data_IF_226276465500
#
_entry.id   IF_226276465500
#
_cell.length_a   1.000
_cell.length_b   1.000
_cell.length_c   1.000
_cell.angle_alpha   90.00
_cell.angle_beta   90.00
_cell.angle_gamma   90.00
#
_symmetry.space_group_name_H-M   'P 1'
#
loop_
_entity.id
_entity.type
_entity.pdbx_description
1 polymer ?
#
# COMPACT_ATOMS: atom_id res chain seq x y z
N UNK A 1 -64.69 0.93 18.76
CA UNK A 1 -64.81 1.25 17.45
C UNK A 1 -63.93 2.46 17.26
N UNK A 2 -63.88 3.75 17.50
CA UNK A 2 -63.26 5.07 17.00
C UNK A 2 -61.75 4.67 17.67
N UNK A 3 -61.44 4.25 18.51
CA UNK A 3 -59.91 3.89 18.66
C UNK A 3 -59.40 2.66 18.12
N UNK A 4 -60.00 1.89 17.12
CA UNK A 4 -59.57 0.80 16.03
C UNK A 4 -59.33 1.62 14.26
N UNK A 5 -60.36 2.59 14.52
CA UNK A 5 -60.44 3.44 13.58
C UNK A 5 -59.14 4.35 13.13
N UNK A 6 -59.04 5.09 14.34
CA UNK A 6 -57.70 6.28 14.52
C UNK A 6 -56.28 5.28 13.82
N UNK A 7 -55.91 3.75 14.97
CA UNK A 7 -54.85 3.32 14.65
C UNK A 7 -54.61 3.05 13.04
N UNK A 8 -56.11 2.36 12.68
CA UNK A 8 -55.80 1.99 11.02
C UNK A 8 -55.40 2.94 10.11
N UNK A 9 -55.96 4.37 9.96
CA UNK A 9 -55.87 5.61 9.56
C UNK A 9 -54.19 5.48 9.90
N UNK A 10 -54.03 6.06 11.13
CA UNK A 10 -52.33 6.32 11.28
C UNK A 10 -51.61 5.64 10.74
N UNK A 11 -51.87 4.13 10.33
CA UNK A 11 -50.80 2.76 9.86
C UNK A 11 -50.76 3.26 8.17
N UNK A 12 -51.93 3.33 7.73
CA UNK A 12 -51.86 3.71 6.33
C UNK A 12 -51.47 4.96 5.71
N UNK A 13 -51.27 5.91 6.60
CA UNK A 13 -50.37 7.47 6.47
C UNK A 13 -49.04 6.56 6.32
N UNK A 14 -48.56 5.96 7.71
CA UNK A 14 -47.10 5.79 8.04
C UNK A 14 -46.99 4.75 6.72
N UNK A 15 -47.55 3.49 5.95
CA UNK A 15 -47.60 3.24 4.77
C UNK A 15 -47.26 3.99 3.11
N UNK A 16 -48.54 5.02 3.08
CA UNK A 16 -48.14 5.81 2.25
C UNK A 16 -47.12 7.03 2.54
N UNK A 17 -46.27 7.04 3.46
CA UNK A 17 -45.63 8.36 3.76
C UNK A 17 -44.11 7.21 3.62
N UNK A 18 -44.30 5.98 3.76
CA UNK A 18 -43.00 4.64 3.84
C UNK A 18 -43.04 4.89 2.22
N UNK A 19 -44.08 4.66 1.56
CA UNK A 19 -43.53 4.18 -0.25
C UNK A 19 -43.16 5.78 -0.82
N UNK A 20 -43.93 6.97 -0.43
CA UNK A 20 -43.30 8.62 -1.18
C UNK A 20 -42.07 8.38 -0.56
N UNK A 21 -41.38 8.26 0.65
CA UNK A 21 -39.84 8.30 0.41
C UNK A 21 -39.31 7.43 -0.54
N UNK A 22 -39.26 6.25 -0.71
CA UNK A 22 -39.01 5.44 -1.78
C UNK A 22 -38.56 6.29 -2.91
N UNK A 23 -39.72 7.04 -3.24
CA UNK A 23 -39.72 7.55 -4.48
C UNK A 23 -38.71 8.91 -4.74
N UNK A 24 -38.05 9.03 -3.31
CA UNK A 24 -37.35 10.14 -3.38
C UNK A 24 -35.95 10.45 -2.72
N UNK A 25 -35.43 8.46 -2.65
CA UNK A 25 -34.15 8.17 -2.81
C UNK A 25 -33.11 8.57 -3.95
N UNK A 26 -32.34 9.30 -4.11
CA UNK A 26 -31.85 9.55 -5.16
C UNK A 26 -31.67 8.13 -6.07
N UNK A 27 -31.95 7.54 -7.41
CA UNK A 27 -31.34 6.67 -7.91
C UNK A 27 -29.92 6.47 -8.31
N UNK A 28 -29.14 5.53 -7.33
CA UNK A 28 -27.71 5.50 -7.13
C UNK A 28 -27.55 5.78 -9.15
N UNK A 29 -26.81 6.61 -8.99
CA UNK A 29 -26.58 6.33 -10.69
C UNK A 29 -24.75 5.94 -10.87
N UNK A 30 -24.64 5.08 -11.60
CA UNK A 30 -23.47 3.63 -12.14
C UNK A 30 -23.00 3.75 -13.16
N UNK A 31 -21.84 3.52 -13.27
CA UNK A 31 -21.53 3.29 -14.76
C UNK A 31 -21.60 2.16 -15.58
N UNK A 32 -21.15 1.30 -13.95
CA UNK A 32 -21.58 -0.19 -14.72
C UNK A 32 -21.77 -1.18 -13.50
N UNK A 33 -23.22 -1.78 -13.75
CA UNK A 33 -23.20 -3.02 -12.36
C UNK A 33 -23.26 -4.05 -13.07
N UNK A 34 -22.26 -5.24 -12.20
CA UNK A 34 -22.25 -6.48 -12.82
C UNK A 34 -22.52 -7.26 -11.71
N UNK A 35 -23.28 -7.85 -11.12
CA UNK A 35 -24.38 -8.47 -10.15
C UNK A 35 -24.91 -7.91 -9.19
N UNK A 36 -23.95 -7.83 -7.90
CA UNK A 36 -23.98 -7.11 -6.60
C UNK A 36 -22.73 -5.62 -6.97
N UNK A 37 -21.88 -5.60 -7.28
CA UNK A 37 -20.97 -4.96 -7.87
C UNK A 37 -21.55 -3.56 -8.83
N UNK A 38 -21.27 -2.32 -8.45
CA UNK A 38 -21.65 -1.67 -8.52
C UNK A 38 -20.31 -0.71 -8.82
N UNK A 39 -19.92 0.26 -9.89
CA UNK A 39 -19.06 1.33 -10.00
C UNK A 39 -19.98 2.58 -10.37
N UNK A 40 -19.69 3.79 -9.48
CA UNK A 40 -20.25 5.28 -9.96
C UNK A 40 -19.26 5.80 -11.40
N UNK A 41 -19.70 6.69 -12.11
CA UNK A 41 -18.74 7.59 -12.98
C UNK A 41 -17.82 7.86 -11.97
N UNK A 42 -17.41 9.16 -11.17
CA UNK A 42 -16.18 9.02 -10.52
C UNK A 42 -15.39 8.05 -10.02
N UNK A 43 -15.46 6.76 -9.83
CA UNK A 43 -15.00 5.58 -9.17
C UNK A 43 -14.34 4.93 -10.56
N UNK A 44 -15.20 5.25 -11.48
CA UNK A 44 -14.78 4.67 -12.96
C UNK A 44 -13.70 5.68 -13.56
N UNK A 45 -13.69 7.27 -13.34
CA UNK A 45 -12.68 8.24 -13.69
C UNK A 45 -11.73 8.12 -13.14
N UNK A 46 -11.78 7.69 -11.53
CA UNK A 46 -10.46 6.96 -10.74
C UNK A 46 -9.48 5.90 -11.77
N UNK A 47 -10.05 4.75 -11.58
CA UNK A 47 -10.17 3.99 -12.16
C UNK A 47 -9.24 3.56 -13.26
N UNK A 48 -9.86 4.82 -13.91
CA UNK A 48 -9.71 4.90 -15.49
C UNK A 48 -8.36 5.34 -15.95
N UNK A 49 -8.07 6.99 -15.09
CA UNK A 49 -6.75 7.29 -14.68
C UNK A 49 -5.74 6.88 -13.64
N UNK A 50 -5.82 5.65 -12.90
CA UNK A 50 -4.93 4.97 -12.54
C UNK A 50 -4.34 3.94 -13.90
N UNK A 51 -5.06 3.52 -14.56
CA UNK A 51 -4.40 2.50 -15.36
C UNK A 51 -4.04 3.11 -16.62
N UNK A 52 -3.81 4.57 -16.52
CA UNK A 52 -2.98 5.18 -17.87
C UNK A 52 -2.17 5.67 -17.47
N UNK A 53 -1.79 6.13 -15.82
CA UNK A 53 -1.01 6.76 -14.70
C UNK A 53 0.80 5.91 -15.29
N UNK A 54 1.44 6.57 -16.01
CA UNK A 54 2.46 5.95 -16.49
C UNK A 54 2.77 5.95 -17.57
N UNK A 55 2.04 5.75 -18.65
CA UNK A 55 2.38 5.00 -20.10
C UNK A 55 1.67 6.76 -20.91
N UNK A 56 2.97 6.54 -21.86
CA UNK A 56 3.19 7.66 -22.75
C UNK A 56 2.49 8.11 -23.49
N UNK A 57 1.47 6.78 -24.37
CA UNK A 57 0.18 6.05 -24.91
C UNK A 57 -0.70 6.06 -24.09
N UNK A 58 -2.33 7.10 -24.75
CA UNK A 58 -3.50 6.66 -24.14
C UNK A 58 -3.90 5.55 -24.91
N UNK A 59 -3.23 4.25 -24.62
CA UNK A 59 -3.74 2.80 -25.49
C UNK A 59 -4.77 2.15 -25.06
N UNK A 60 -5.61 2.50 -24.41
CA UNK A 60 -7.24 1.77 -24.12
C UNK A 60 -7.90 2.79 -23.78
N UNK A 61 -9.09 2.84 -25.18
CA UNK A 61 -9.81 3.58 -25.23
C UNK A 61 -10.88 3.30 -23.83
N UNK A 62 -11.66 4.30 -23.42
CA UNK A 62 -12.79 4.18 -22.22
C UNK A 62 -13.36 2.51 -22.09
N UNK A 63 -13.88 2.91 -23.49
CA UNK A 63 -14.78 1.35 -23.94
C UNK A 63 -13.69 0.28 -23.13
N UNK A 64 -12.29 -0.27 -23.59
CA UNK A 64 -11.71 -1.24 -23.66
C UNK A 64 -11.05 -1.58 -22.15
N UNK A 65 -11.00 0.06 -21.05
CA UNK A 65 -10.60 -0.31 -20.00
C UNK A 65 -11.53 -0.73 -19.43
N UNK A 66 -13.33 -0.52 -19.60
CA UNK A 66 -14.64 -0.88 -19.10
C UNK A 66 -14.60 -2.18 -19.71
N UNK A 67 -14.24 -3.01 -20.54
CA UNK A 67 -14.50 -4.45 -20.72
C UNK A 67 -13.31 -5.16 -20.12
N UNK A 68 -12.27 -4.67 -19.68
CA UNK A 68 -11.18 -5.63 -19.08
C UNK A 68 -11.56 -5.31 -17.45
N UNK A 69 -12.11 -4.17 -16.95
CA UNK A 69 -13.11 -4.52 -16.26
C UNK A 69 -14.10 -5.21 -15.58
N UNK A 70 -14.72 -5.24 -16.20
CA UNK A 70 -15.82 -6.27 -16.37
C UNK A 70 -15.87 -7.49 -16.37
N UNK A 71 -14.69 -7.91 -17.31
CA UNK A 71 -14.18 -9.35 -17.27
C UNK A 71 -13.16 -9.76 -16.20
N UNK A 72 -12.42 -8.87 -15.47
CA UNK A 72 -11.56 -9.23 -14.32
C UNK A 72 -12.57 -9.13 -12.98
N UNK A 73 -13.63 -8.44 -13.28
CA UNK A 73 -14.97 -8.71 -11.73
C UNK A 73 -15.44 -10.30 -12.32
N UNK A 74 -15.73 -10.04 -13.14
CA UNK A 74 -16.62 -11.94 -13.68
C UNK A 74 -15.39 -12.83 -13.31
N UNK A 75 -14.68 -12.66 -13.80
CA UNK A 75 -13.68 -13.61 -13.54
C UNK A 75 -13.30 -13.94 -12.00
N UNK A 76 -13.00 -12.95 -11.03
CA UNK A 76 -13.31 -12.84 -9.39
C UNK A 76 -14.10 -13.63 -8.73
N UNK A 77 -15.35 -13.11 -9.34
CA UNK A 77 -16.62 -13.52 -8.85
C UNK A 77 -16.45 -15.21 -8.86
N UNK A 78 -16.41 -15.13 -10.24
CA UNK A 78 -16.13 -17.03 -10.12
C UNK A 78 -15.14 -17.85 -8.88
N UNK A 79 -14.13 -17.05 -9.20
CA UNK A 79 -13.09 -17.86 -8.40
C UNK A 79 -13.61 -17.41 -6.64
N UNK A 80 -13.80 -16.87 -6.47
CA UNK A 80 -14.94 -16.59 -5.22
C UNK A 80 -15.79 -17.83 -5.25
N UNK A 81 -16.82 -17.85 -5.64
CA UNK A 81 -18.19 -18.73 -6.13
C UNK A 81 -17.48 -20.49 -6.15
N UNK A 82 -16.34 -20.73 -6.67
CA UNK A 82 -15.32 -22.08 -6.34
C UNK A 82 -14.91 -22.25 -5.03
N UNK A 83 -14.45 -20.98 -4.16
CA UNK A 83 -13.62 -21.13 -3.33
C UNK A 83 -12.60 -20.84 -3.28
N UNK A 84 -11.98 -20.46 -4.68
CA UNK A 84 -10.63 -20.22 -4.73
C UNK A 84 -10.04 -19.48 -3.63
N UNK A 85 -10.35 -18.48 -2.51
CA UNK A 85 -9.59 -17.90 -2.07
C UNK A 85 -10.02 -18.65 -0.57
N UNK A 86 -10.15 -19.77 -0.35
CA UNK A 86 -10.25 -20.35 1.09
C UNK A 86 -8.96 -21.49 0.42
N UNK A 87 -8.58 -21.44 0.01
CA UNK A 87 -7.56 -22.59 -0.52
C UNK A 87 -6.19 -22.08 0.15
N UNK A 88 -5.43 -23.13 0.47
CA UNK A 88 -4.28 -23.12 1.84
C UNK A 88 -3.06 -21.98 0.45
N UNK A 89 -2.92 -22.85 -1.10
CA UNK A 89 -2.43 -22.27 -1.99
C UNK A 89 -2.47 -20.26 -1.67
N UNK A 90 -3.96 -19.91 -1.44
CA UNK A 90 -4.19 -18.58 -1.84
C UNK A 90 -4.02 -18.20 -0.70
N UNK A 91 -4.40 -18.70 0.67
CA UNK A 91 -4.02 -18.27 2.25
C UNK A 91 -2.59 -18.02 2.73
N UNK A 92 -1.61 -18.59 1.99
CA UNK A 92 -0.36 -18.90 2.20
C UNK A 92 0.34 -17.65 1.44
N UNK A 93 -0.03 -17.45 0.12
CA UNK A 93 0.56 -16.71 -0.68
C UNK A 93 0.33 -14.75 -0.13
N UNK A 94 -1.38 -15.00 0.38
CA UNK A 94 -1.98 -13.70 1.03
C UNK A 94 -0.80 -12.98 2.02
N UNK A 95 -0.67 -14.19 2.95
CA UNK A 95 0.15 -14.43 4.06
C UNK A 95 1.67 -13.76 3.96
N UNK A 96 2.37 -14.26 3.17
CA UNK A 96 3.63 -14.00 2.12
C UNK A 96 3.49 -12.31 1.61
N UNK A 97 2.29 -12.32 1.07
CA UNK A 97 2.60 -10.79 0.42
C UNK A 97 1.96 -10.04 1.88
N UNK A 98 1.72 -10.00 2.40
CA UNK A 98 0.94 -9.38 3.92
C UNK A 98 2.31 -8.94 4.71
N UNK A 99 3.39 -10.00 4.84
CA UNK A 99 4.68 -9.47 5.41
C UNK A 99 5.55 -8.99 4.44
N UNK A 100 5.04 -9.37 3.14
CA UNK A 100 6.44 -8.64 2.38
C UNK A 100 6.38 -7.12 2.37
N UNK A 101 4.39 -6.85 2.58
CA UNK A 101 4.44 -5.25 2.36
C UNK A 101 4.62 -4.49 3.82
N UNK A 102 4.50 -5.68 4.47
CA UNK A 102 4.72 -4.86 6.04
C UNK A 102 5.74 -4.61 6.01
N UNK A 103 6.77 -5.31 6.52
CA UNK A 103 8.29 -5.42 5.99
C UNK A 103 8.58 -4.04 5.22
N UNK A 104 8.61 -4.13 4.09
CA UNK A 104 9.13 -2.58 3.02
C UNK A 104 7.91 -1.61 3.54
N UNK A 105 6.90 -1.46 4.12
CA UNK A 105 6.44 -0.20 4.46
C UNK A 105 7.31 -0.07 6.01
N UNK A 106 7.33 -1.04 6.92
CA UNK A 106 7.97 -0.40 7.71
C UNK A 106 9.45 0.11 7.78
N UNK A 107 10.49 -0.63 7.21
CA UNK A 107 12.13 -0.28 6.53
C UNK A 107 11.79 1.30 5.85
N UNK A 108 10.62 1.18 5.23
CA UNK A 108 10.52 2.98 3.87
C UNK A 108 10.54 3.77 5.11
N UNK A 109 9.11 3.49 6.43
CA UNK A 109 9.05 4.79 7.34
C UNK A 109 10.49 4.57 8.34
N UNK A 110 10.94 3.96 8.62
CA UNK A 110 12.16 3.89 9.44
C UNK A 110 13.24 4.80 8.83
N UNK A 111 13.76 4.51 7.36
CA UNK A 111 14.51 5.23 6.61
C UNK A 111 14.43 6.39 6.31
N UNK A 112 13.00 7.31 6.01
CA UNK A 112 12.76 8.24 6.13
C UNK A 112 12.72 9.14 7.25
N UNK A 113 12.56 8.81 8.32
CA UNK A 113 12.57 8.64 9.70
C UNK A 113 14.17 8.88 10.47
N UNK A 114 15.03 8.60 10.14
CA UNK A 114 16.51 8.28 10.06
C UNK A 114 17.13 9.12 9.05
N UNK A 115 16.83 8.79 8.33
CA UNK A 115 17.28 9.79 6.72
C UNK A 115 17.07 11.61 7.40
N UNK A 116 15.85 11.73 8.01
CA UNK A 116 15.68 13.06 8.22
C UNK A 116 16.56 13.77 9.63
N UNK A 117 17.05 12.88 10.00
CA UNK A 117 18.16 13.12 11.41
C UNK A 117 19.91 12.65 10.89
N UNK A 118 19.85 12.74 9.79
CA UNK A 118 21.45 12.28 9.32
C UNK A 118 21.87 13.61 8.75
N UNK A 119 22.47 13.94 9.16
CA UNK A 119 23.24 15.28 8.81
C UNK A 119 24.77 14.65 8.57
N UNK A 120 25.75 15.33 7.64
CA UNK A 120 26.57 15.32 7.45
C UNK A 120 28.01 17.02 7.27
N UNK A 121 28.49 16.54 8.41
CA UNK A 121 29.36 17.69 8.42
C UNK A 121 30.32 17.63 7.53
N UNK A 122 31.38 18.86 7.36
CA UNK A 122 32.80 19.35 6.04
C UNK A 122 34.15 18.09 7.28
N UNK A 123 33.60 18.19 8.58
CA UNK A 123 34.66 17.23 9.20
C UNK A 123 34.47 15.42 8.54
N UNK A 124 33.59 15.22 8.36
CA UNK A 124 33.49 14.03 8.53
C UNK A 124 33.46 13.55 7.07
N UNK A 125 33.49 15.13 6.19
CA UNK A 125 33.94 14.66 4.20
C UNK A 125 35.29 14.69 4.54
N UNK A 126 36.19 15.66 4.85
CA UNK A 126 37.64 15.40 5.26
C UNK A 126 37.92 14.33 5.89
N UNK A 127 37.51 13.78 7.13
CA UNK A 127 38.04 12.54 7.30
C UNK A 127 37.87 11.24 6.53
N UNK A 128 36.87 10.95 5.94
CA UNK A 128 36.81 10.30 4.70
C UNK A 128 37.56 10.50 3.82
N UNK A 129 38.00 11.49 2.96
CA UNK A 129 39.03 11.75 2.36
C UNK A 129 40.46 11.50 2.13
N UNK A 130 40.80 11.83 3.93
CA UNK A 130 42.04 11.46 4.13
C UNK A 130 42.30 10.41 4.35
N UNK A 131 41.15 9.36 5.15
CA UNK A 131 41.21 8.07 4.66
C UNK A 131 41.13 7.32 2.99
N UNK A 132 40.70 8.00 2.46
CA UNK A 132 41.13 7.46 1.03
C UNK A 132 42.31 7.59 0.52
N UNK A 133 43.01 8.94 0.48
CA UNK A 133 44.07 9.11 0.26
C UNK A 133 45.04 8.33 1.09
N UNK A 134 44.92 7.80 2.57
CA UNK A 134 45.97 6.97 3.23
C UNK A 134 45.88 5.43 2.37
N UNK A 135 44.90 4.87 2.29
CA UNK A 135 44.41 3.50 1.53
C UNK A 135 44.69 3.75 -0.37
N UNK A 136 45.48 5.17 -0.75
CA UNK A 136 45.56 5.00 -2.74
C UNK A 136 44.25 5.05 -2.91
N UNK A 137 43.41 4.78 -2.50
CA UNK A 137 41.97 5.02 -3.04
C UNK A 137 41.71 5.89 -4.11
N UNK A 138 42.51 7.62 -3.86
CA UNK A 138 42.10 9.00 -5.16
C UNK A 138 43.45 9.51 -5.19
N UNK A 139 43.67 10.11 -6.28
CA UNK A 139 44.85 10.95 -5.83
C UNK A 139 43.91 12.17 -6.19
N UNK A 140 42.63 12.13 -7.00
CA UNK A 140 41.89 13.58 -7.24
C UNK A 140 41.92 14.64 -5.83
N UNK A 141 41.71 16.11 -6.48
CA UNK A 141 41.65 17.24 -4.87
C UNK A 141 39.94 16.68 -4.32
N UNK A 142 40.11 17.07 -3.15
CA UNK A 142 38.98 16.91 -2.28
C UNK A 142 37.45 18.02 -2.94
N UNK A 143 37.75 19.13 -3.95
CA UNK A 143 36.41 19.94 -4.17
C UNK A 143 35.82 19.12 -5.12
N UNK A 144 36.64 18.26 -6.12
CA UNK A 144 35.91 17.17 -6.98
C UNK A 144 35.65 16.00 -6.58
N UNK A 145 35.86 15.75 -5.24
CA UNK A 145 34.98 14.29 -4.78
C UNK A 145 34.07 14.93 -3.42
N UNK A 146 34.07 16.11 -3.10
CA UNK A 146 33.10 16.49 -1.98
C UNK A 146 31.81 15.95 -1.97
N UNK A 147 31.36 15.98 -3.26
CA UNK A 147 29.98 16.14 -3.18
C UNK A 147 29.47 14.81 -3.39
N UNK A 148 30.32 13.87 -3.88
CA UNK A 148 30.54 12.23 -4.15
C UNK A 148 30.55 11.99 -2.72
N UNK A 149 31.94 12.59 -1.91
CA UNK A 149 32.27 11.34 -0.48
C UNK A 149 30.82 12.03 0.50
N UNK A 150 30.21 13.57 0.03
CA UNK A 150 29.39 13.58 1.21
C UNK A 150 28.37 12.59 1.15
N UNK A 151 28.09 12.05 -0.13
CA UNK A 151 26.40 11.15 -0.09
C UNK A 151 27.05 9.94 0.17
N UNK A 152 28.46 9.40 0.39
CA UNK A 152 28.38 8.18 0.58
C UNK A 152 28.74 8.30 2.18
N UNK A 153 29.01 8.82 2.86
CA UNK A 153 28.75 9.27 4.29
C UNK A 153 27.68 9.11 4.85
N UNK A 154 26.81 9.94 3.75
CA UNK A 154 25.45 10.21 4.28
C UNK A 154 24.49 8.79 4.41
N UNK A 155 25.02 8.14 2.97
CA UNK A 155 24.61 6.48 3.08
C UNK A 155 24.92 5.67 4.08
N UNK A 156 26.24 5.69 4.48
CA UNK A 156 26.86 5.06 5.39
C UNK A 156 26.17 4.91 6.77
N UNK A 157 26.01 6.48 7.18
CA UNK A 157 25.33 7.00 8.22
C UNK A 157 23.44 6.47 8.43
N UNK A 158 22.86 6.33 7.43
CA UNK A 158 21.75 5.92 7.15
C UNK A 158 21.63 4.70 7.34
N UNK A 159 22.34 3.75 6.86
CA UNK A 159 22.71 2.29 6.67
C UNK A 159 22.88 1.96 8.52
N UNK A 160 23.80 2.71 9.03
CA UNK A 160 23.97 2.62 10.28
C UNK A 160 22.96 2.71 11.34
N UNK A 161 22.39 3.99 11.28
CA UNK A 161 21.07 4.34 12.02
C UNK A 161 19.97 3.05 11.54
N UNK A 162 19.38 2.43 10.83
CA UNK A 162 18.61 1.47 10.27
C UNK A 162 18.96 0.13 11.11
N UNK A 163 20.51 0.11 11.08
CA UNK A 163 20.75 -1.52 12.17
C UNK A 163 21.07 -1.05 13.38
N UNK A 164 20.89 -0.14 13.63
CA UNK A 164 21.02 0.21 15.26
C UNK A 164 19.60 0.18 15.69
N UNK A 165 18.82 0.82 14.68
CA UNK A 165 17.66 0.80 15.13
C UNK A 165 16.99 -0.91 15.53
N UNK A 166 17.60 -1.99 14.44
CA UNK A 166 17.04 -2.98 14.73
C UNK A 166 18.07 -3.65 15.22
N UNK A 167 18.75 -3.72 15.70
CA UNK A 167 19.56 -4.06 17.01
C UNK A 167 18.88 -3.70 18.31
N UNK A 168 18.10 -2.31 18.62
CA UNK A 168 17.36 -2.08 19.73
C UNK A 168 15.99 -2.98 19.47
N UNK A 169 15.29 -3.24 18.57
CA UNK A 169 14.39 -4.36 18.10
C UNK A 169 14.56 -5.56 18.18
N UNK A 170 15.72 -6.19 18.18
CA UNK A 170 16.19 -7.61 18.79
C UNK A 170 16.44 -7.71 20.01
N UNK A 171 17.02 -6.08 20.61
CA UNK A 171 17.01 -6.64 22.46
C UNK A 171 15.99 -6.83 22.99
N UNK A 172 14.85 -5.52 22.61
CA UNK A 172 13.56 -5.59 23.22
C UNK A 172 12.62 -7.03 23.19
N UNK A 173 13.31 -8.06 22.09
CA UNK A 173 12.76 -9.32 21.35
C UNK A 173 13.11 -10.33 22.62
N UNK A 174 12.13 -11.22 23.17
CA UNK A 174 12.11 -12.69 23.16
C UNK A 174 12.80 -13.35 22.22
N UNK A 175 14.25 -13.71 22.33
CA UNK A 175 14.31 -14.77 21.07
C UNK A 175 14.87 -15.66 21.58
N UNK A 176 14.46 -17.61 21.20
CA UNK A 176 14.75 -18.52 21.81
C UNK A 176 15.14 -19.41 20.47
N UNK A 177 16.30 -19.49 20.11
CA UNK A 177 16.63 -20.34 18.75
C UNK A 177 17.05 -21.50 19.19
N UNK A 178 16.50 -22.41 18.47
CA UNK A 178 17.04 -24.24 18.67
C UNK A 178 18.40 -24.77 17.31
N UNK A 179 19.83 -23.93 17.81
CA UNK A 179 20.29 -24.42 16.44
C UNK A 179 20.62 -25.71 16.61
N UNK A 180 20.62 -26.70 17.11
CA UNK A 180 20.51 -27.90 16.49
C UNK A 180 19.91 -28.62 15.55
N UNK A 181 18.32 -28.00 15.65
CA UNK A 181 17.39 -27.89 14.79
C UNK A 181 17.82 -27.29 12.97
N UNK A 182 18.63 -26.18 13.65
CA UNK A 182 18.82 -25.33 12.10
C UNK A 182 20.14 -26.21 11.41
N UNK A 183 20.78 -26.51 12.63
CA UNK A 183 22.17 -26.75 11.80
C UNK A 183 22.53 -28.39 11.28
N UNK A 184 21.45 -28.96 11.92
CA UNK A 184 21.99 -30.64 11.86
C UNK A 184 20.78 -31.24 11.05
N UNK A 185 20.55 -30.66 9.67
CA UNK A 185 19.75 -31.04 8.75
C UNK A 185 20.51 -31.56 7.61
#
# INVERSE_FOLDING_TARGET
MRKLITIMVVFLILVVAFYSLKGFLPKEQYVVKINQFKMTDKEFEDYFAKMNAGRDDNFDSRSGVLDALISKKLILQEAEKIGLHKSEEFLDALQHYYEQLLFKLIVDLKSKELSSLAQVTDAEVKERYNKMQAEALTDKPLDELYSQIKWQVLREKQTQALNDWLKDVKKDSEIDINYDAVLNK
#
